data_IF_653455574646
#
_entry.id   IF_653455574646
#
_cell.length_a   1.000
_cell.length_b   1.000
_cell.length_c   1.000
_cell.angle_alpha   90.00
_cell.angle_beta   90.00
_cell.angle_gamma   90.00
#
_symmetry.space_group_name_H-M   'P 1'
#
loop_
_entity.id
_entity.type
_entity.pdbx_description
1 polymer ?
#
# COMPACT_ATOMS: atom_id res chain seq x y z
N UNK A 1 -9.49 -30.03 16.30
CA UNK A 1 -9.51 -30.11 15.51
C UNK A 1 -8.60 -28.51 14.81
N UNK A 2 -7.61 -28.63 14.22
CA UNK A 2 -7.41 -26.74 13.77
C UNK A 2 -8.58 -26.11 12.91
N UNK A 3 -7.86 -24.95 13.35
CA UNK A 3 -8.81 -23.76 12.63
C UNK A 3 -10.27 -23.88 12.87
N UNK A 4 -10.83 -24.08 14.26
CA UNK A 4 -11.87 -24.11 14.81
C UNK A 4 -12.47 -22.40 14.97
N UNK A 5 -11.98 -21.71 15.35
CA UNK A 5 -11.78 -20.19 15.98
C UNK A 5 -11.39 -19.10 14.83
N UNK A 6 -12.42 -18.01 14.63
CA UNK A 6 -11.57 -16.71 13.86
C UNK A 6 -11.86 -16.02 15.13
N UNK A 7 -10.65 -15.54 15.38
CA UNK A 7 -10.63 -13.94 16.03
C UNK A 7 -10.33 -12.86 15.80
N UNK A 8 -11.36 -11.89 15.70
CA UNK A 8 -11.26 -10.70 14.86
C UNK A 8 -10.87 -9.54 15.84
N UNK A 9 -10.32 -8.30 15.43
CA UNK A 9 -9.77 -7.21 16.73
C UNK A 9 -9.35 -6.11 15.16
N UNK A 10 -9.47 -4.97 15.88
CA UNK A 10 -9.50 -3.59 14.86
C UNK A 10 -8.18 -2.89 15.69
N UNK A 11 -7.71 -3.33 16.73
CA UNK A 11 -6.68 -3.34 17.30
C UNK A 11 -5.01 -4.02 17.41
N UNK A 12 -4.13 -3.09 16.75
CA UNK A 12 -2.89 -3.96 17.42
C UNK A 12 -2.83 -4.68 18.59
N UNK A 13 -2.74 -5.79 18.37
CA UNK A 13 -2.37 -6.32 20.19
C UNK A 13 -1.45 -5.33 20.69
N UNK A 14 -1.36 -5.02 21.85
CA UNK A 14 -0.74 -4.59 22.58
C UNK A 14 1.15 -5.85 22.38
N UNK A 15 1.90 -5.16 22.52
CA UNK A 15 3.01 -5.73 22.38
C UNK A 15 3.36 -6.31 23.91
N UNK A 16 3.28 -7.66 23.64
CA UNK A 16 2.89 -8.72 25.08
C UNK A 16 3.47 -8.12 26.31
N UNK A 17 2.87 -7.93 27.22
CA UNK A 17 3.13 -8.48 28.83
C UNK A 17 3.65 -9.38 28.46
N UNK A 18 5.10 -9.17 29.41
CA UNK A 18 5.60 -10.30 29.57
C UNK A 18 4.72 -12.01 30.09
N UNK A 19 3.70 -11.91 30.56
CA UNK A 19 3.24 -12.69 31.08
C UNK A 19 1.53 -13.35 30.15
N UNK A 20 1.43 -12.48 28.91
CA UNK A 20 0.81 -13.77 27.98
C UNK A 20 1.87 -14.29 27.05
N UNK A 21 1.25 -15.24 27.36
CA UNK A 21 1.72 -16.54 25.81
C UNK A 21 1.49 -15.86 24.72
N UNK A 22 2.50 -15.94 24.10
CA UNK A 22 2.82 -15.68 22.35
C UNK A 22 1.42 -16.11 21.43
N UNK A 23 1.21 -17.11 22.21
CA UNK A 23 0.38 -18.19 21.04
C UNK A 23 1.15 -18.50 20.14
N UNK A 24 2.37 -18.35 20.21
CA UNK A 24 3.14 -18.96 18.78
C UNK A 24 3.13 -20.52 18.38
N UNK A 25 3.02 -20.82 16.95
CA UNK A 25 2.41 -22.02 16.42
C UNK A 25 1.12 -22.69 16.51
N UNK A 26 0.29 -21.73 17.61
CA UNK A 26 -0.88 -22.18 17.64
C UNK A 26 -2.21 -21.47 17.15
N UNK A 27 -1.74 -19.93 16.93
CA UNK A 27 -2.46 -19.08 15.59
C UNK A 27 -1.78 -18.54 14.42
N UNK A 28 -2.68 -18.42 13.47
CA UNK A 28 -2.31 -18.26 11.92
C UNK A 28 -2.77 -16.56 12.06
N UNK A 29 -2.19 -15.67 11.71
CA UNK A 29 -2.56 -14.49 11.41
C UNK A 29 -3.08 -14.12 9.95
N UNK A 30 -4.03 -13.61 9.71
CA UNK A 30 -4.54 -12.87 8.64
C UNK A 30 -4.66 -11.69 9.14
N UNK A 31 -4.16 -10.69 7.98
CA UNK A 31 -4.07 -9.24 7.80
C UNK A 31 -6.00 -9.07 6.89
N UNK A 32 -6.64 -8.55 7.72
CA UNK A 32 -8.01 -7.93 6.86
C UNK A 32 -7.21 -6.74 5.64
N UNK A 33 -6.96 -6.95 4.65
CA UNK A 33 -6.74 -5.83 3.36
C UNK A 33 -7.63 -4.64 2.92
N UNK A 34 -8.29 -3.29 2.92
CA UNK A 34 -9.17 -3.27 1.63
C UNK A 34 -8.94 -4.00 0.42
N UNK A 35 -10.39 -4.23 -0.34
CA UNK A 35 -10.96 -5.01 -1.14
C UNK A 35 -9.96 -4.66 -2.22
N UNK A 36 -9.60 -5.97 -3.14
CA UNK A 36 -8.95 -5.44 -4.53
C UNK A 36 -10.35 -5.17 -5.38
N UNK A 37 -10.14 -4.52 -6.62
CA UNK A 37 -10.99 -4.09 -7.22
C UNK A 37 -11.90 -5.59 -8.11
N UNK A 38 -11.10 -6.81 -8.01
CA UNK A 38 -11.93 -7.95 -8.17
C UNK A 38 -13.06 -8.15 -7.27
N UNK A 39 -12.79 -8.26 -5.77
CA UNK A 39 -13.66 -8.37 -4.38
C UNK A 39 -14.47 -6.94 -4.42
N UNK A 40 -14.17 -6.08 -5.38
CA UNK A 40 -15.70 -4.91 -4.59
C UNK A 40 -16.12 -4.85 -6.62
N UNK A 41 -15.73 -6.17 -7.41
CA UNK A 41 -17.05 -6.39 -8.68
C UNK A 41 -16.41 -5.56 -9.79
N UNK A 42 -15.66 -4.68 -9.75
CA UNK A 42 -14.84 -3.74 -11.18
C UNK A 42 -14.27 -4.50 -11.75
N UNK A 43 -13.02 -5.84 -11.06
CA UNK A 43 -12.52 -6.80 -12.28
C UNK A 43 -13.31 -7.64 -12.61
N UNK A 44 -13.11 -7.82 -14.05
CA UNK A 44 -14.01 -8.78 -14.19
C UNK A 44 -13.32 -10.40 -13.91
N UNK A 45 -12.00 -10.56 -13.87
CA UNK A 45 -11.51 -11.79 -13.01
C UNK A 45 -10.51 -12.42 -13.91
N UNK A 46 -10.69 -12.36 -15.25
CA UNK A 46 -10.35 -13.33 -16.75
C UNK A 46 -9.17 -13.91 -16.59
N UNK A 47 -8.17 -12.91 -16.35
CA UNK A 47 -6.58 -13.10 -16.01
C UNK A 47 -6.64 -13.19 -14.23
N UNK A 48 -6.18 -14.88 -14.57
CA UNK A 48 -5.82 -14.92 -12.81
C UNK A 48 -4.32 -15.38 -12.67
N UNK A 49 -3.69 -14.58 -11.77
CA UNK A 49 -2.29 -14.79 -11.03
C UNK A 49 -1.70 -16.14 -11.00
N UNK A 50 -2.78 -16.87 -10.70
CA UNK A 50 -2.08 -18.45 -10.52
C UNK A 50 -2.30 -19.08 -11.44
N UNK A 51 -2.85 -18.78 -12.82
CA UNK A 51 -3.34 -19.31 -13.92
C UNK A 51 -1.67 -19.04 -14.49
N UNK A 52 -1.44 -17.79 -15.06
CA UNK A 52 0.01 -17.71 -15.21
C UNK A 52 1.37 -18.37 -14.57
N UNK A 53 1.06 -18.30 -13.28
CA UNK A 53 1.85 -19.17 -12.38
C UNK A 53 2.07 -20.51 -12.89
N UNK A 54 1.09 -21.37 -13.23
CA UNK A 54 0.57 -23.04 -13.80
C UNK A 54 1.08 -23.08 -15.55
N UNK A 55 1.56 -21.45 -15.85
CA UNK A 55 1.62 -21.34 -17.61
C UNK A 55 0.43 -21.69 -18.11
N UNK A 56 -0.50 -21.30 -18.27
CA UNK A 56 -2.03 -22.12 -18.41
C UNK A 56 -2.21 -20.51 -19.07
N UNK A 57 -2.71 -21.16 -20.83
CA UNK A 57 -3.05 -19.66 -21.83
C UNK A 57 -3.93 -18.85 -21.34
N UNK A 58 -4.04 -17.83 -21.18
CA UNK A 58 -4.66 -16.48 -20.79
C UNK A 58 -4.88 -15.55 -22.22
N UNK A 59 -6.27 -15.37 -22.37
CA UNK A 59 -6.13 -14.09 -23.64
C UNK A 59 -6.35 -12.85 -22.66
N UNK A 60 -5.58 -12.37 -23.97
CA UNK A 60 -5.15 -10.23 -22.99
C UNK A 60 -6.74 -10.09 -23.36
N UNK A 61 -7.64 -9.39 -22.13
CA UNK A 61 -8.45 -8.73 -22.09
C UNK A 61 -8.68 -7.33 -22.03
N UNK A 62 -9.14 -6.37 -22.57
CA UNK A 62 -9.25 -5.52 -21.51
C UNK A 62 -10.58 -5.13 -20.71
N UNK A 63 -10.81 -4.40 -20.00
CA UNK A 63 -11.75 -4.01 -19.23
C UNK A 63 -12.45 -2.82 -19.79
N UNK A 64 -13.84 -3.03 -19.85
CA UNK A 64 -14.71 -1.66 -20.20
C UNK A 64 -14.65 -0.36 -19.03
N UNK A 65 -13.63 -0.22 -18.04
CA UNK A 65 -13.25 0.85 -17.31
C UNK A 65 -12.28 1.95 -18.18
N UNK A 66 -13.08 3.18 -18.19
CA UNK A 66 -12.10 4.32 -18.69
C UNK A 66 -11.45 4.85 -17.34
N UNK A 67 -10.90 5.89 -18.17
CA UNK A 67 -9.81 6.47 -17.52
C UNK A 67 -10.35 7.48 -15.71
N UNK A 68 -11.38 8.11 -16.00
CA UNK A 68 -12.20 8.52 -15.49
C UNK A 68 -12.74 7.72 -14.11
N UNK A 69 -12.82 5.82 -14.35
CA UNK A 69 -13.31 5.06 -13.43
C UNK A 69 -12.78 5.25 -12.72
N UNK A 70 -11.33 4.59 -13.55
CA UNK A 70 -10.08 4.40 -13.09
C UNK A 70 -9.33 5.52 -11.78
N UNK A 71 -9.79 7.06 -12.18
CA UNK A 71 -9.16 7.68 -11.23
C UNK A 71 -10.10 7.76 -9.82
N UNK A 72 -11.84 7.69 -10.13
CA UNK A 72 -12.77 7.37 -9.24
C UNK A 72 -12.01 6.28 -7.94
N UNK A 73 -12.23 5.14 -8.70
CA UNK A 73 -11.75 4.29 -8.29
C UNK A 73 -10.25 4.45 -7.39
N UNK A 74 -9.42 5.05 -7.55
CA UNK A 74 -8.19 5.32 -6.78
C UNK A 74 -8.96 6.39 -5.53
N UNK A 75 -10.04 6.89 -5.77
CA UNK A 75 -10.13 7.91 -4.87
C UNK A 75 -10.84 7.41 -3.86
N UNK A 76 -11.73 6.65 -4.29
CA UNK A 76 -12.76 5.66 -3.70
C UNK A 76 -12.12 4.98 -2.57
N UNK A 77 -11.10 4.02 -3.10
CA UNK A 77 -10.65 2.90 -2.30
C UNK A 77 -11.14 1.92 -2.44
N UNK A 78 -10.51 0.80 -1.72
CA UNK A 78 -10.85 -0.38 -1.62
C UNK A 78 -11.86 -0.58 -0.31
N UNK A 79 -12.44 0.46 0.24
CA UNK A 79 -13.39 0.60 1.32
C UNK A 79 -14.24 -0.78 1.64
N UNK A 80 -14.96 -1.49 2.23
CA UNK A 80 -16.09 -2.00 1.83
C UNK A 80 -17.54 -1.40 1.86
N UNK A 81 -17.85 -0.42 2.63
CA UNK A 81 -18.99 0.24 2.71
C UNK A 81 -18.58 1.49 1.26
N UNK A 82 -18.04 1.95 1.36
CA UNK A 82 -17.94 3.41 -0.25
C UNK A 82 -18.06 2.10 -1.40
N UNK A 83 -18.34 0.80 -1.47
CA UNK A 83 -18.69 0.01 -2.46
C UNK A 83 -20.20 0.10 -2.18
N UNK A 84 -20.68 0.11 -1.37
CA UNK A 84 -22.37 -0.01 -1.19
C UNK A 84 -23.39 1.26 -1.33
N UNK A 85 -22.65 2.68 -1.22
CA UNK A 85 -23.06 4.01 -1.35
C UNK A 85 -23.22 4.79 -2.71
N UNK A 86 -23.46 6.03 -2.55
CA UNK A 86 -23.33 6.68 -3.79
C UNK A 86 -21.86 6.94 -3.97
N UNK A 87 -21.65 7.47 -5.38
CA UNK A 87 -20.16 7.55 -5.74
C UNK A 87 -20.07 8.93 -5.18
N UNK A 88 -20.34 10.12 -4.79
CA UNK A 88 -20.45 11.60 -3.92
C UNK A 88 -19.55 11.06 -2.80
N UNK A 89 -20.65 10.57 -1.77
CA UNK A 89 -20.26 9.96 -0.43
C UNK A 89 -19.56 9.13 -0.26
N UNK A 90 -19.27 8.01 -1.41
CA UNK A 90 -18.09 7.49 -1.42
C UNK A 90 -16.68 7.80 -1.11
N UNK A 91 -16.42 9.12 -1.97
CA UNK A 91 -15.33 9.50 -1.74
C UNK A 91 -15.15 10.15 -0.53
N UNK A 92 -15.96 10.92 0.06
CA UNK A 92 -15.73 11.19 1.42
C UNK A 92 -15.31 10.60 2.40
N UNK A 93 -15.66 9.05 2.47
CA UNK A 93 -15.02 8.12 3.59
C UNK A 93 -13.50 8.23 3.60
N UNK A 94 -12.61 8.04 2.28
CA UNK A 94 -11.21 8.02 2.28
C UNK A 94 -10.41 9.71 3.83
N UNK A 95 -11.30 10.77 3.13
CA UNK A 95 -10.95 11.72 4.24
C UNK A 95 -11.61 11.62 5.50
N UNK A 96 -12.60 10.90 6.09
CA UNK A 96 -13.27 10.92 7.49
C UNK A 96 -12.09 10.01 7.79
N UNK A 97 -11.72 9.04 7.14
CA UNK A 97 -10.60 7.83 7.94
C UNK A 97 -9.55 8.60 7.78
N UNK A 98 -8.84 9.18 6.81
CA UNK A 98 -7.71 10.50 7.26
C UNK A 98 -7.98 11.03 8.44
N UNK A 99 -9.19 11.84 8.63
CA UNK A 99 -9.29 12.96 10.11
C UNK A 99 -9.15 11.92 11.41
N UNK A 100 -9.91 10.83 11.01
CA UNK A 100 -9.56 9.51 12.36
C UNK A 100 -8.43 9.32 12.62
N UNK A 101 -7.49 8.59 11.55
CA UNK A 101 -6.53 8.57 11.83
C UNK A 101 -5.33 9.30 12.67
N UNK A 102 -5.51 10.83 11.89
CA UNK A 102 -4.26 11.48 12.28
C UNK A 102 -5.08 12.20 13.86
N UNK A 103 -6.59 12.70 14.28
CA UNK A 103 -7.27 12.73 15.42
C UNK A 103 -7.06 12.33 16.52
N UNK A 104 -7.22 11.17 15.82
CA UNK A 104 -7.80 9.71 17.55
C UNK A 104 -6.50 8.45 17.14
N UNK A 105 -6.28 8.11 16.21
CA UNK A 105 -6.23 6.84 16.19
C UNK A 105 -4.02 6.93 16.13
N UNK A 106 -3.77 7.80 16.35
CA UNK A 106 -2.15 7.87 16.34
C UNK A 106 -1.64 7.86 17.62
N UNK A 107 -2.67 8.57 18.50
CA UNK A 107 -2.76 8.92 19.53
C UNK A 107 -2.51 7.88 20.89
N UNK A 108 -3.55 6.84 20.09
CA UNK A 108 -4.32 5.39 20.65
C UNK A 108 -3.22 4.63 20.21
N UNK A 109 -2.24 3.99 19.91
CA UNK A 109 -2.15 3.23 19.03
C UNK A 109 -1.12 2.21 20.14
N UNK A 110 0.10 3.21 20.90
CA UNK A 110 1.11 2.62 21.95
C UNK A 110 0.58 3.54 23.05
N UNK A 111 -0.06 4.40 22.96
CA UNK A 111 -0.04 5.41 24.07
C UNK A 111 0.82 6.34 24.38
N UNK A 112 1.33 6.75 23.12
CA UNK A 112 2.42 7.74 22.99
C UNK A 112 1.69 8.94 22.49
N UNK A 113 1.55 10.23 22.98
CA UNK A 113 1.11 11.49 22.69
C UNK A 113 1.81 11.94 21.38
N UNK A 114 1.33 12.15 19.92
CA UNK A 114 1.59 12.79 18.94
C UNK A 114 0.93 13.52 18.21
N UNK A 115 1.70 14.91 17.50
CA UNK A 115 0.66 15.83 17.20
C UNK A 115 -0.19 15.51 16.03
N UNK A 116 -1.39 15.68 15.91
CA UNK A 116 -1.87 15.30 14.87
C UNK A 116 -1.48 16.39 13.39
N UNK A 117 -1.37 17.32 13.89
CA UNK A 117 -0.37 18.42 12.91
C UNK A 117 0.62 17.57 12.09
N UNK A 118 1.97 17.08 12.92
CA UNK A 118 3.04 16.09 12.02
C UNK A 118 2.73 15.30 11.57
N UNK A 119 1.58 14.21 12.08
CA UNK A 119 0.73 13.29 11.27
C UNK A 119 0.55 13.59 10.44
N UNK A 120 -0.29 14.55 9.98
CA UNK A 120 -1.06 15.29 8.92
C UNK A 120 0.22 15.61 7.95
N UNK A 121 1.44 16.05 8.33
CA UNK A 121 2.35 16.68 7.18
C UNK A 121 3.16 15.46 7.22
N UNK A 122 3.48 14.10 7.60
CA UNK A 122 4.51 12.96 6.97
C UNK A 122 2.90 12.62 6.09
N UNK A 123 1.83 12.00 6.81
CA UNK A 123 1.17 11.64 5.27
C UNK A 123 1.28 12.28 4.34
N UNK A 124 0.87 13.78 3.84
CA UNK A 124 1.36 14.49 2.86
C UNK A 124 2.59 13.98 2.24
N UNK A 125 3.27 14.08 3.05
CA UNK A 125 4.83 14.30 2.38
C UNK A 125 5.23 12.45 2.01
N UNK A 126 4.78 11.43 2.54
CA UNK A 126 4.38 10.09 1.96
C UNK A 126 3.37 10.21 0.52
N UNK A 127 2.56 10.72 0.58
CA UNK A 127 1.40 11.00 -0.82
C UNK A 127 2.09 11.75 -1.95
N UNK A 128 2.87 12.54 -1.71
CA UNK A 128 3.72 13.41 -2.54
C UNK A 128 5.06 12.20 -3.16
N UNK A 129 5.52 11.32 -2.30
CA UNK A 129 6.36 10.41 -2.61
C UNK A 129 6.18 8.93 -2.69
N UNK A 130 4.63 8.52 -3.07
CA UNK A 130 3.84 7.33 -2.76
C UNK A 130 4.37 6.74 -4.35
N UNK A 131 4.66 5.68 -4.15
CA UNK A 131 5.19 4.55 -5.60
C UNK A 131 7.02 4.87 -5.39
N UNK A 132 7.34 5.52 -4.76
CA UNK A 132 8.70 6.10 -5.08
C UNK A 132 9.83 5.10 -3.64
N UNK A 133 10.99 4.89 -4.65
CA UNK A 133 11.94 5.15 -3.35
C UNK A 133 12.68 6.34 -3.26
N UNK A 134 12.59 6.56 -1.66
CA UNK A 134 13.06 7.84 -1.03
C UNK A 134 12.95 7.48 -0.04
N UNK A 135 14.55 8.21 0.80
CA UNK A 135 14.79 7.64 2.00
C UNK A 135 14.40 8.69 3.12
N UNK A 136 13.79 8.39 4.61
CA UNK A 136 13.06 9.08 5.45
C UNK A 136 13.78 10.53 5.97
N UNK A 137 15.22 11.36 5.22
CA UNK A 137 15.63 12.62 5.42
C UNK A 137 14.94 13.05 4.02
N UNK A 138 14.67 12.94 2.65
CA UNK A 138 13.77 13.39 1.74
C UNK A 138 12.29 13.26 2.65
N UNK A 139 11.43 12.39 3.30
CA UNK A 139 10.54 12.76 4.54
C UNK A 139 10.69 13.68 5.07
N UNK A 140 11.85 13.91 5.58
CA UNK A 140 11.84 14.69 7.16
C UNK A 140 11.96 15.92 6.59
N UNK A 141 12.51 16.43 4.97
CA UNK A 141 12.90 17.40 4.44
C UNK A 141 11.38 18.06 4.42
N UNK A 142 10.82 17.26 3.57
CA UNK A 142 9.57 17.82 3.19
C UNK A 142 8.33 18.18 4.12
N UNK A 143 8.59 17.77 5.29
CA UNK A 143 7.67 17.85 6.81
C UNK A 143 8.50 19.21 7.09
N UNK A 144 9.94 19.59 7.25
CA UNK A 144 10.14 20.41 7.87
C UNK A 144 9.78 21.75 7.11
N UNK A 145 9.67 21.55 5.77
CA UNK A 145 9.58 22.78 4.52
C UNK A 145 7.93 23.35 5.28
N UNK A 146 7.08 22.62 5.84
CA UNK A 146 5.92 23.20 6.23
C UNK A 146 5.55 23.23 8.24
N UNK A 147 6.59 22.92 8.79
CA UNK A 147 6.73 23.09 10.14
C UNK A 147 7.52 24.07 10.61
N UNK A 148 7.92 24.97 11.69
CA UNK A 148 8.47 25.49 12.03
C UNK A 148 9.47 24.95 12.87
N UNK A 149 8.79 24.10 13.72
CA UNK A 149 10.01 23.17 14.72
C UNK A 149 10.75 22.54 14.83
N UNK A 150 11.70 22.05 15.03
CA UNK A 150 12.81 21.24 14.76
C UNK A 150 12.22 19.52 14.71
N UNK A 151 12.45 18.87 14.09
CA UNK A 151 12.49 17.80 13.68
C UNK A 151 13.35 17.04 13.38
N UNK A 152 13.65 15.87 14.20
CA UNK A 152 14.37 14.76 14.17
C UNK A 152 14.00 13.14 13.32
N UNK A 153 15.00 12.47 12.88
CA UNK A 153 14.67 11.41 12.05
C UNK A 153 13.81 10.45 12.94
N UNK A 154 14.55 10.55 14.18
CA UNK A 154 14.10 9.43 15.24
C UNK A 154 12.43 9.98 15.39
N UNK A 155 12.06 10.88 15.72
CA UNK A 155 10.46 11.16 15.64
C UNK A 155 9.75 11.09 14.24
N UNK A 156 10.82 11.30 13.23
CA UNK A 156 10.11 10.63 11.77
C UNK A 156 9.58 9.37 11.72
N UNK A 157 10.82 8.54 11.98
CA UNK A 157 10.48 6.80 12.15
C UNK A 157 9.78 6.73 13.42
N UNK A 158 9.38 7.36 14.52
CA UNK A 158 8.12 7.18 15.38
C UNK A 158 7.08 7.13 14.94
N UNK A 159 6.62 8.74 14.22
CA UNK A 159 5.34 8.23 13.26
C UNK A 159 4.94 7.11 12.68
N UNK A 160 5.83 6.84 11.86
CA UNK A 160 5.82 5.90 10.66
C UNK A 160 5.70 4.51 11.25
N UNK A 161 6.25 4.11 12.30
CA UNK A 161 6.20 2.87 13.16
C UNK A 161 4.44 2.62 13.47
N UNK A 162 3.85 3.97 13.99
CA UNK A 162 2.93 4.00 14.48
C UNK A 162 1.92 4.21 13.19
N UNK A 163 2.31 4.71 12.09
CA UNK A 163 0.77 4.34 10.92
C UNK A 163 1.12 3.29 10.34
N UNK A 164 2.26 2.19 10.63
CA UNK A 164 2.23 0.54 10.36
C UNK A 164 1.69 -0.15 11.14
N UNK A 165 1.53 0.16 12.15
CA UNK A 165 1.21 -0.45 13.42
C UNK A 165 -0.62 -0.20 13.01
N UNK A 166 -0.59 1.01 12.81
CA UNK A 166 -2.29 1.14 12.11
C UNK A 166 -2.95 0.67 10.92
N UNK A 167 -2.21 0.30 10.19
CA UNK A 167 -2.06 -0.45 8.98
C UNK A 167 -2.67 0.65 7.56
N UNK A 168 -1.79 1.73 7.91
CA UNK A 168 -2.02 2.76 7.55
C UNK A 168 -1.40 2.98 5.86
N UNK A 169 0.20 2.56 5.98
CA UNK A 169 1.34 2.21 5.38
C UNK A 169 1.83 1.34 5.56
N UNK A 170 2.51 0.41 4.15
CA UNK A 170 2.60 -0.62 3.99
C UNK A 170 3.85 -0.87 2.94
N UNK A 171 5.50 -0.55 3.38
CA UNK A 171 5.94 -0.29 1.81
C UNK A 171 6.36 -1.51 1.51
N UNK A 172 7.10 -1.38 0.16
CA UNK A 172 7.73 -2.40 -0.66
C UNK A 172 8.90 -2.55 0.13
N UNK A 173 9.41 -3.76 0.33
CA UNK A 173 10.85 -4.15 1.10
C UNK A 173 11.85 -4.14 -0.13
N UNK A 174 12.77 -4.55 -0.44
CA UNK A 174 13.53 -4.62 -1.81
C UNK A 174 13.58 -6.52 -1.89
N UNK A 175 13.82 -6.81 -3.31
CA UNK A 175 13.92 -8.20 -3.44
C UNK A 175 15.22 -8.42 -3.75
N UNK A 176 15.72 -9.56 -3.10
CA UNK A 176 16.97 -10.19 -3.36
C UNK A 176 16.84 -11.77 -4.00
N UNK A 177 17.57 -11.51 -5.16
CA UNK A 177 17.03 -13.04 -5.14
C UNK A 177 18.47 -14.33 -4.94
N UNK A 178 19.27 -13.36 -4.41
CA UNK A 178 20.38 -13.91 -4.30
C UNK A 178 20.54 -13.85 -2.63
N UNK A 179 20.43 -15.11 -1.93
CA UNK A 179 20.22 -15.22 -0.05
C UNK A 179 21.37 -14.71 0.23
N UNK A 180 22.63 -14.50 -0.39
CA UNK A 180 23.63 -14.07 0.32
C UNK A 180 24.35 -12.47 0.09
N UNK A 181 23.26 -11.39 -0.67
CA UNK A 181 23.63 -10.48 -1.34
C UNK A 181 23.66 -9.56 0.03
N UNK A 182 24.28 -8.28 0.60
CA UNK A 182 24.07 -7.52 1.14
C UNK A 182 23.66 -6.16 0.79
N UNK A 183 23.32 -6.04 -0.68
CA UNK A 183 22.91 -5.24 -1.17
C UNK A 183 21.74 -4.75 -1.09
N UNK A 184 20.68 -6.00 -1.22
CA UNK A 184 19.09 -5.58 -1.08
C UNK A 184 18.97 -4.87 0.78
N UNK A 185 19.57 -5.27 1.68
CA UNK A 185 19.44 -5.27 3.15
C UNK A 185 19.60 -3.19 2.75
N UNK A 186 20.28 -2.88 2.07
CA UNK A 186 20.97 -1.26 1.80
C UNK A 186 19.75 -0.41 1.35
N UNK A 187 18.96 -1.20 -0.07
CA UNK A 187 18.18 -0.89 -0.52
C UNK A 187 16.88 0.26 0.11
N UNK A 188 16.49 1.15 0.06
CA UNK A 188 15.81 2.09 0.50
C UNK A 188 14.09 1.14 -0.04
N UNK A 189 13.23 1.26 0.90
CA UNK A 189 12.12 0.39 0.40
C UNK A 189 11.20 1.88 -0.22
N UNK A 190 10.36 1.34 -1.00
CA UNK A 190 9.37 1.87 -2.06
C UNK A 190 8.26 2.49 -0.63
N UNK A 191 8.00 3.42 -1.04
CA UNK A 191 6.95 4.01 0.03
C UNK A 191 5.39 3.64 -0.73
N UNK A 192 4.88 2.80 0.10
CA UNK A 192 3.22 2.97 -0.45
C UNK A 192 2.12 3.29 0.57
N UNK A 193 0.94 3.43 1.13
CA UNK A 193 -0.13 3.19 1.64
C UNK A 193 -0.92 1.68 1.39
N UNK A 194 -1.43 1.36 2.74
CA UNK A 194 -2.09 0.06 1.98
C UNK A 194 -3.55 0.68 0.88
N UNK A 195 -3.86 1.58 1.40
CA UNK A 195 -4.85 1.74 -0.30
C UNK A 195 -4.61 3.32 -0.61
N UNK A 196 -5.04 3.57 -2.09
CA UNK A 196 -4.53 4.60 -2.56
C UNK A 196 -4.78 5.76 -2.26
N UNK A 197 -6.46 5.93 -2.06
CA UNK A 197 -7.19 6.44 -1.57
C UNK A 197 -6.59 7.23 -0.29
N UNK A 198 -6.12 6.76 0.92
CA UNK A 198 -5.60 7.45 1.73
C UNK A 198 -4.11 8.72 1.33
N UNK A 199 -3.73 8.20 0.35
CA UNK A 199 -3.13 8.96 -0.39
C UNK A 199 -3.48 10.24 -0.94
N UNK A 200 -4.42 10.15 -1.71
CA UNK A 200 -4.93 10.95 -2.48
C UNK A 200 -5.59 12.10 -1.49
N UNK A 201 -6.62 11.11 -0.47
CA UNK A 201 -7.10 12.18 1.11
C UNK A 201 -6.37 13.25 1.66
N UNK A 202 -5.27 12.80 2.01
CA UNK A 202 -3.89 13.49 2.71
C UNK A 202 -3.38 14.70 1.86
N UNK A 203 -3.36 14.46 0.42
CA UNK A 203 -3.24 15.76 -0.34
C UNK A 203 -4.40 16.51 -0.65
N UNK A 204 -5.63 16.16 -0.32
CA UNK A 204 -7.36 16.54 -0.34
C UNK A 204 -7.31 16.90 -2.27
N UNK A 205 -7.06 15.39 -2.68
CA UNK A 205 -7.50 15.23 -3.94
C UNK A 205 -8.61 14.58 -4.59
N UNK A 206 -9.15 15.02 -5.40
CA UNK A 206 -9.92 13.99 -5.75
C UNK A 206 -10.02 13.68 -7.53
N UNK A 207 -10.78 12.86 -8.03
CA UNK A 207 -10.57 12.41 -9.49
C UNK A 207 -10.13 13.33 -10.65
N UNK A 208 -10.88 14.46 -10.43
CA UNK A 208 -10.65 15.62 -11.62
C UNK A 208 -8.97 15.81 -11.53
N UNK A 209 -8.47 15.88 -9.95
CA UNK A 209 -7.08 16.82 -9.63
C UNK A 209 -6.37 15.20 -10.71
N UNK A 210 -6.14 13.86 -10.31
CA UNK A 210 -5.82 12.75 -10.95
C UNK A 210 -5.72 12.89 -12.75
N UNK A 211 -6.73 13.41 -13.14
CA UNK A 211 -6.86 13.67 -14.65
C UNK A 211 -6.40 14.55 -15.14
N UNK A 212 -6.25 15.87 -14.40
CA UNK A 212 -5.42 16.82 -14.72
C UNK A 212 -4.12 16.60 -14.82
N UNK A 213 -3.41 15.74 -13.80
CA UNK A 213 -1.89 15.33 -13.65
C UNK A 213 -1.67 13.85 -13.86
N UNK A 214 -1.66 13.31 -15.29
CA UNK A 214 -1.25 11.76 -15.55
C UNK A 214 -0.05 11.12 -14.92
N UNK A 215 0.72 12.33 -14.82
CA UNK A 215 2.09 12.00 -14.61
C UNK A 215 1.81 11.55 -12.85
N UNK A 216 1.76 12.39 -12.14
CA UNK A 216 1.27 12.01 -10.16
C UNK A 216 0.28 10.96 -10.83
N UNK A 217 -0.94 11.01 -11.20
CA UNK A 217 -1.98 9.72 -10.93
C UNK A 217 -1.00 8.32 -11.17
N UNK A 218 -0.25 8.40 -12.35
CA UNK A 218 0.92 7.14 -12.39
C UNK A 218 1.52 6.30 -11.21
N UNK A 219 2.00 7.35 -10.34
CA UNK A 219 2.33 6.61 -8.95
C UNK A 219 0.97 6.00 -7.92
N UNK A 220 -0.35 6.98 -7.84
CA UNK A 220 -1.08 6.31 -7.19
C UNK A 220 -1.63 5.47 -7.80
N UNK A 221 -1.82 5.11 -9.40
CA UNK A 221 -2.58 4.00 -10.11
C UNK A 221 -1.33 2.80 -9.75
N UNK A 222 -0.11 3.11 -9.58
CA UNK A 222 0.69 1.74 -9.26
C UNK A 222 0.48 1.41 -7.62
N UNK A 223 0.32 2.48 -6.57
CA UNK A 223 -0.29 1.93 -5.40
C UNK A 223 -1.45 1.16 -5.65
N UNK A 224 -2.46 1.66 -6.03
CA UNK A 224 -3.67 0.99 -6.59
C UNK A 224 -3.38 -0.52 -6.96
N UNK A 225 -2.65 -0.91 -7.70
CA UNK A 225 -2.13 -2.02 -8.42
C UNK A 225 -1.39 -3.26 -7.25
N UNK A 226 -0.51 -2.45 -6.39
CA UNK A 226 0.54 -2.68 -5.98
C UNK A 226 -0.76 -3.44 -4.29
N UNK A 227 -2.06 -2.29 -3.81
CA UNK A 227 -2.98 -3.16 -3.05
C UNK A 227 -3.67 -4.66 -3.39
N UNK A 228 -4.02 -4.30 -5.05
CA UNK A 228 -4.92 -5.27 -5.27
C UNK A 228 -3.72 -6.85 -5.12
N UNK A 229 -2.54 -6.58 -5.50
CA UNK A 229 -1.74 -7.62 -5.66
C UNK A 229 -1.25 -8.27 -4.12
N UNK A 230 -1.45 -7.32 -3.10
CA UNK A 230 -0.58 -8.12 -1.75
C UNK A 230 -1.59 -8.95 -1.49
N UNK A 231 -3.27 -9.09 -1.86
CA UNK A 231 -4.58 -9.55 -1.85
C UNK A 231 -4.63 -10.76 -2.62
N UNK A 232 -3.77 -10.52 -3.73
CA UNK A 232 -3.82 -11.71 -4.36
C UNK A 232 -2.87 -12.82 -3.88
N UNK A 233 -1.54 -11.76 -3.84
CA UNK A 233 -0.22 -12.85 -3.59
C UNK A 233 -0.19 -13.14 -2.00
N UNK A 234 -1.49 -12.87 -0.94
CA UNK A 234 -1.38 -13.65 0.17
C UNK A 234 -2.54 -14.62 -0.27
N UNK A 235 -3.12 -15.16 -1.19
CA UNK A 235 -3.97 -16.36 -1.89
C UNK A 235 -3.12 -16.98 -2.12
N UNK A 236 -1.63 -16.77 -3.05
CA UNK A 236 -0.85 -17.79 -3.17
C UNK A 236 0.36 -17.45 -2.71
N UNK A 237 0.07 -18.00 -1.27
CA UNK A 237 1.14 -17.74 0.29
C UNK A 237 2.40 -17.34 -0.77
N UNK A 238 2.55 -15.93 -1.17
CA UNK A 238 3.52 -15.61 -1.83
C UNK A 238 3.60 -13.72 -0.72
N UNK A 239 4.59 -12.83 -1.59
CA UNK A 239 4.80 -11.55 -0.51
C UNK A 239 5.48 -10.83 -2.07
N UNK A 240 5.04 -9.52 -1.70
CA UNK A 240 5.35 -8.69 -2.86
C UNK A 240 6.45 -7.48 -2.27
N UNK A 241 7.53 -7.87 -3.21
CA UNK A 241 8.76 -6.79 -2.96
C UNK A 241 8.50 -5.45 -4.15
N UNK A 242 9.58 -4.69 -4.40
CA UNK A 242 10.09 -4.63 -5.38
C UNK A 242 11.60 -4.85 -5.49
N UNK A 243 12.03 -4.65 -7.26
CA UNK A 243 13.52 -4.50 -7.32
C UNK A 243 14.40 -3.48 -7.64
N UNK A 244 15.39 -3.23 -7.42
CA UNK A 244 16.00 -2.09 -8.18
C UNK A 244 18.04 -2.52 -7.74
N UNK A 245 18.72 -2.94 -8.47
CA UNK A 245 19.77 -3.11 -8.72
C UNK A 245 20.91 -1.97 -8.72
N UNK A 246 22.21 -1.97 -8.77
CA UNK A 246 23.35 -0.93 -9.20
C UNK A 246 23.34 -0.38 -10.05
N UNK A 247 23.09 -1.40 -10.91
CA UNK A 247 22.83 -0.39 -12.93
C UNK A 247 21.48 0.16 -12.62
N UNK A 248 21.01 0.29 -12.21
CA UNK A 248 19.80 1.03 -12.60
C UNK A 248 18.32 0.03 -12.97
N UNK A 249 18.49 -0.95 -13.07
CA UNK A 249 17.46 -2.09 -13.55
C UNK A 249 16.90 -1.92 -12.59
N UNK A 250 15.50 -1.56 -12.78
CA UNK A 250 14.58 -1.57 -11.74
C UNK A 250 12.80 -2.58 -12.09
N UNK A 251 12.10 -2.84 -11.55
CA UNK A 251 10.76 -3.35 -11.82
C UNK A 251 9.67 -3.22 -10.49
N UNK A 252 8.98 -2.56 -10.73
CA UNK A 252 8.08 -2.04 -9.95
C UNK A 252 7.56 -2.79 -8.62
N UNK A 253 7.27 -4.33 -9.04
CA UNK A 253 6.96 -5.29 -8.18
C UNK A 253 7.06 -6.35 -8.44
N UNK A 254 7.64 -7.38 -7.24
CA UNK A 254 7.99 -8.48 -7.57
C UNK A 254 7.03 -9.85 -6.60
N UNK A 255 6.24 -10.49 -7.38
CA UNK A 255 5.57 -11.47 -6.45
C UNK A 255 6.43 -12.46 -6.19
N UNK A 256 6.75 -12.93 -4.86
CA UNK A 256 7.72 -14.12 -4.67
C UNK A 256 6.66 -15.27 -3.72
N UNK A 257 6.52 -16.60 -4.38
CA UNK A 257 5.67 -17.33 -3.54
C UNK A 257 6.91 -18.27 -2.83
N UNK A 258 6.14 -18.74 -1.81
CA UNK A 258 6.71 -19.83 -1.07
C UNK A 258 7.97 -20.98 -1.62
N UNK A 259 7.29 -21.48 -2.76
CA UNK A 259 7.42 -22.73 -3.25
C UNK A 259 9.04 -22.34 -4.35
N UNK A 260 9.24 -20.77 -4.03
CA UNK A 260 10.28 -20.46 -4.93
C UNK A 260 9.98 -19.57 -6.23
N UNK A 261 8.63 -19.64 -6.65
CA UNK A 261 8.67 -19.59 -7.89
C UNK A 261 8.51 -17.69 -7.76
N UNK A 262 8.63 -17.32 -8.91
CA UNK A 262 8.15 -15.64 -8.63
C UNK A 262 7.78 -15.03 -10.17
N UNK A 263 7.22 -14.17 -10.13
CA UNK A 263 6.55 -13.03 -11.37
C UNK A 263 7.52 -11.39 -11.05
N UNK A 264 7.58 -10.90 -12.26
CA UNK A 264 7.99 -9.52 -12.27
C UNK A 264 6.85 -8.75 -12.92
N UNK A 265 6.36 -7.73 -12.43
CA UNK A 265 5.34 -7.34 -12.95
C UNK A 265 6.01 -5.52 -13.12
N UNK A 266 5.48 -4.82 -14.57
CA UNK A 266 5.59 -3.60 -14.40
C UNK A 266 4.66 -2.96 -14.46
N UNK A 267 4.22 -1.72 -14.11
CA UNK A 267 2.78 -0.88 -14.11
C UNK A 267 2.61 0.15 -14.83
N UNK A 268 1.98 0.36 -15.52
CA UNK A 268 2.29 1.07 -16.82
C UNK A 268 0.70 1.97 -16.44
N UNK A 269 0.76 3.18 -16.83
CA UNK A 269 -0.68 4.15 -16.48
C UNK A 269 -0.43 4.80 -18.39
N UNK A 270 -0.84 3.89 -19.43
CA UNK A 270 -0.70 4.41 -20.92
C UNK A 270 -0.72 3.58 -21.41
N UNK A 271 -0.28 3.99 -23.31
CA UNK A 271 -0.84 3.57 -24.44
C UNK A 271 0.12 2.63 -24.48
N UNK A 272 0.08 1.70 -25.80
CA UNK A 272 0.98 0.33 -26.17
C UNK A 272 2.35 0.67 -26.72
N UNK A 273 2.83 2.18 -26.31
CA UNK A 273 4.32 2.90 -26.36
C UNK A 273 4.95 2.54 -25.06
N UNK A 274 4.23 3.06 -24.03
CA UNK A 274 4.68 3.02 -22.58
C UNK A 274 4.83 1.18 -22.26
N UNK A 275 3.87 0.57 -22.54
CA UNK A 275 4.29 -0.71 -22.55
C UNK A 275 5.87 -1.37 -23.05
N UNK A 276 6.03 -0.91 -23.95
CA UNK A 276 7.01 -1.63 -25.42
C UNK A 276 8.15 -0.91 -24.59
N UNK A 277 8.32 0.08 -23.69
CA UNK A 277 9.74 0.39 -22.81
C UNK A 277 9.94 0.02 -21.25
N UNK A 278 8.83 -1.14 -21.43
CA UNK A 278 9.13 -1.51 -19.51
C UNK A 278 10.02 -2.99 -19.67
#
# INVERSE_FOLDING_TARGET
EPSQFILTGSSVLPEADETIHSGTGRYAYIKMRPMSLYESGESNGKVSLADLFDDKPFETQTNDLTIDDITYLTCRGGWPWATLISKEVALDQAFDYVDSVVNKDIQRVDGVKRSPERAKLLLRSYARNISQQVPLSTIRKDMLANDSSTLDEDTVTDYIKALKKLFVIEDLEAWNPNLRSKAAIRTTDTRHFVDPSIGTASLGLGPKDLINDLKSFGFFFEDMVVRDLRVYAEALDGKLYHYRDSTGLECDTVLHRRNGSYALMEVKLGGKDLIDEG
#
